data_IF_972971154132
#
_entry.id   IF_972971154132
#
_cell.length_a   1.000
_cell.length_b   1.000
_cell.length_c   1.000
_cell.angle_alpha   90.00
_cell.angle_beta   90.00
_cell.angle_gamma   90.00
#
_symmetry.space_group_name_H-M   'P 1'
#
loop_
_entity.id
_entity.type
_entity.pdbx_description
1 polymer ?
#
# COMPACT_ATOMS: atom_id res chain seq x y z
N UNK A 1 -9.01 13.76 -9.78
CA UNK A 1 -9.66 12.69 -8.80
C UNK A 1 -8.64 12.06 -7.82
N UNK A 2 -7.60 11.57 -8.46
CA UNK A 2 -6.52 10.76 -7.69
C UNK A 2 -6.43 11.48 -6.32
N UNK A 3 -6.08 12.81 -6.01
CA UNK A 3 -6.08 12.72 -4.81
C UNK A 3 -6.90 12.45 -3.45
N UNK A 4 -7.93 12.43 -3.96
CA UNK A 4 -9.20 11.65 -2.81
C UNK A 4 -8.90 10.37 -2.20
N UNK A 5 -8.00 9.54 -3.45
CA UNK A 5 -7.92 7.99 -2.86
C UNK A 5 -6.92 7.93 -1.96
N UNK A 6 -5.49 8.48 -2.38
CA UNK A 6 -4.72 8.98 -1.67
C UNK A 6 -4.83 9.44 -0.10
N UNK A 7 -5.15 10.49 -0.13
CA UNK A 7 -5.81 10.87 1.13
C UNK A 7 -6.37 10.37 1.94
N UNK A 8 -7.43 9.15 1.51
CA UNK A 8 -8.25 8.05 2.24
C UNK A 8 -7.21 6.99 2.36
N UNK A 9 -6.73 6.86 1.70
CA UNK A 9 -6.27 5.83 2.14
C UNK A 9 -4.80 5.45 3.20
N UNK A 10 -4.92 7.37 3.39
CA UNK A 10 -3.59 7.82 4.17
C UNK A 10 -4.40 7.82 5.64
N UNK A 11 -5.99 8.73 5.26
CA UNK A 11 -6.48 8.72 6.81
C UNK A 11 -6.75 7.33 7.81
N UNK A 12 -7.28 6.06 6.66
CA UNK A 12 -7.64 4.89 6.87
C UNK A 12 -5.97 4.39 7.73
N UNK A 13 -5.18 4.57 6.98
CA UNK A 13 -3.87 3.91 7.61
C UNK A 13 -3.48 4.43 9.12
N UNK A 14 -4.01 5.90 9.07
CA UNK A 14 -3.65 6.39 10.02
C UNK A 14 -4.34 5.87 11.33
N UNK A 15 -5.49 5.92 11.21
CA UNK A 15 -6.66 5.72 12.14
C UNK A 15 -6.78 4.40 12.56
N UNK A 16 -6.26 3.54 11.39
CA UNK A 16 -5.58 1.75 12.16
C UNK A 16 -4.73 1.92 13.15
N UNK A 17 -3.47 3.06 12.84
CA UNK A 17 -2.43 3.08 14.26
C UNK A 17 -3.08 3.30 15.46
N UNK A 18 -4.13 4.53 15.06
CA UNK A 18 -4.47 5.02 16.58
C UNK A 18 -5.41 4.52 17.38
N UNK A 19 -5.99 3.50 16.46
CA UNK A 19 -6.88 2.41 17.20
C UNK A 19 -6.22 1.48 17.49
N UNK A 20 -5.11 1.13 16.75
CA UNK A 20 -3.79 0.03 17.79
C UNK A 20 -3.32 0.36 18.65
N UNK A 21 -3.17 1.73 18.84
CA UNK A 21 -2.64 2.41 20.18
C UNK A 21 -3.52 2.84 21.31
N UNK A 22 -4.46 3.08 21.10
CA UNK A 22 -5.97 3.24 22.12
C UNK A 22 -6.14 2.09 22.46
N UNK A 23 -6.12 0.88 22.17
CA UNK A 23 -6.49 -0.79 22.79
C UNK A 23 -5.33 -1.30 23.59
N UNK A 24 -3.41 -0.69 22.69
CA UNK A 24 -2.33 -0.96 23.82
C UNK A 24 -2.52 -0.27 24.67
N UNK A 25 -3.20 1.24 25.17
CA UNK A 25 -3.09 1.88 26.28
C UNK A 25 -3.84 1.93 27.20
N UNK A 26 -4.99 0.43 26.76
CA UNK A 26 -6.17 -0.68 27.79
C UNK A 26 -5.42 -2.06 27.92
N UNK A 27 -4.13 -1.76 28.17
CA UNK A 27 -3.50 -3.47 28.19
C UNK A 27 -3.96 -4.41 27.34
N UNK A 28 -4.69 -4.01 25.52
CA UNK A 28 -5.17 -5.35 25.22
C UNK A 28 -3.51 -5.52 24.25
N UNK A 29 -3.02 -6.72 25.01
CA UNK A 29 -1.06 -6.68 24.30
C UNK A 29 -1.17 -7.86 22.62
N UNK A 30 -2.43 -8.38 22.31
CA UNK A 30 -2.80 -8.75 21.27
C UNK A 30 -4.22 -9.30 20.51
N UNK A 31 -5.02 -7.24 19.78
CA UNK A 31 -5.90 -7.43 19.35
C UNK A 31 -5.78 -8.31 17.70
N UNK A 32 -5.52 -9.83 17.85
CA UNK A 32 -5.88 -10.56 16.69
C UNK A 32 -6.45 -9.88 15.32
N UNK A 33 -7.39 -9.46 15.67
CA UNK A 33 -8.39 -8.81 14.98
C UNK A 33 -7.06 -7.75 14.00
N UNK A 34 -6.18 -6.70 14.91
CA UNK A 34 -5.38 -5.47 13.78
C UNK A 34 -4.31 -6.25 13.52
N UNK A 35 -4.10 -7.79 13.54
CA UNK A 35 -2.79 -8.23 13.42
C UNK A 35 -3.42 -8.97 11.60
N UNK A 36 -4.46 -9.38 11.61
CA UNK A 36 -5.57 -10.16 10.05
C UNK A 36 -5.74 -8.67 9.65
N UNK A 37 -6.28 -7.69 9.95
CA UNK A 37 -6.22 -6.36 9.00
C UNK A 37 -4.91 -6.15 8.96
N UNK A 38 -3.30 -6.23 9.52
CA UNK A 38 -2.47 -5.76 9.10
C UNK A 38 -2.22 -7.12 7.94
N UNK A 39 -1.87 -8.16 8.02
CA UNK A 39 -1.50 -9.11 6.89
C UNK A 39 -2.68 -9.23 5.65
N UNK A 40 -3.60 -8.74 5.52
CA UNK A 40 -4.43 -8.65 4.84
C UNK A 40 -4.12 -7.12 4.12
N UNK A 41 -4.33 -5.86 4.59
CA UNK A 41 -3.63 -5.18 4.22
C UNK A 41 -1.90 -4.99 3.50
N UNK A 42 -1.15 -5.86 3.73
CA UNK A 42 0.60 -6.11 3.17
C UNK A 42 -0.19 -6.88 1.84
N UNK A 43 -0.89 -7.95 2.03
CA UNK A 43 -1.17 -8.66 0.99
C UNK A 43 -1.59 -8.02 0.25
N UNK A 44 -2.59 -7.04 -0.02
CA UNK A 44 -3.33 -6.12 -0.75
C UNK A 44 -2.53 -5.64 -1.63
N UNK A 45 -1.57 -4.69 -0.88
CA UNK A 45 -0.30 -3.77 -1.28
C UNK A 45 -0.01 -4.37 -2.05
N UNK A 46 0.71 -5.51 -2.18
CA UNK A 46 1.64 -6.72 -2.83
C UNK A 46 1.18 -6.53 -4.04
N UNK A 47 -0.34 -7.80 -4.05
CA UNK A 47 -1.12 -7.74 -5.17
C UNK A 47 -1.48 -6.26 -6.10
N UNK A 48 -1.41 -5.28 -5.43
CA UNK A 48 -1.63 -4.46 -6.57
C UNK A 48 -0.41 -3.47 -7.22
N UNK A 49 1.02 -4.11 -6.33
CA UNK A 49 1.99 -3.54 -7.50
C UNK A 49 2.15 -4.70 -8.25
N UNK A 50 1.74 -5.96 -8.14
CA UNK A 50 2.30 -7.19 -8.99
C UNK A 50 1.02 -6.63 -10.21
N UNK A 51 0.36 -5.81 -10.03
CA UNK A 51 -0.92 -5.85 -10.53
C UNK A 51 -0.43 -4.86 -11.68
N UNK A 52 -0.08 -3.65 -11.07
CA UNK A 52 0.60 -2.30 -11.67
C UNK A 52 1.54 -2.73 -12.65
N UNK A 53 2.63 -3.35 -11.98
CA UNK A 53 3.63 -3.96 -13.06
C UNK A 53 3.55 -4.87 -14.14
N UNK A 54 2.59 -5.80 -14.38
CA UNK A 54 1.63 -6.13 -15.05
C UNK A 54 1.27 -5.66 -16.44
N UNK A 55 0.26 -4.59 -16.14
CA UNK A 55 -0.59 -3.96 -16.24
C UNK A 55 0.44 -2.75 -18.03
N UNK A 56 1.81 -2.48 -17.07
CA UNK A 56 2.56 -1.90 -17.51
C UNK A 56 3.89 -2.52 -18.73
N UNK A 57 4.21 -4.15 -18.09
CA UNK A 57 4.54 -4.84 -19.16
C UNK A 57 3.68 -5.31 -20.44
N UNK A 58 2.29 -5.13 -20.01
CA UNK A 58 1.51 -5.27 -21.48
C UNK A 58 1.40 -3.78 -21.99
N UNK A 59 1.36 -2.84 -21.77
CA UNK A 59 1.27 -1.76 -22.44
C UNK A 59 2.76 -1.53 -23.32
N UNK A 60 3.62 -1.88 -22.48
CA UNK A 60 5.32 -1.67 -23.18
C UNK A 60 4.71 -2.13 -24.60
N UNK A 61 4.57 -3.79 -24.42
CA UNK A 61 4.57 -4.80 -25.35
C UNK A 61 3.66 -4.61 -26.86
N UNK A 62 2.48 -4.01 -26.22
CA UNK A 62 1.57 -3.06 -27.09
C UNK A 62 2.63 -2.22 -28.05
N UNK A 63 2.55 -1.28 -27.31
CA UNK A 63 3.62 -0.28 -27.88
C UNK A 63 4.60 -0.62 -29.03
N UNK A 64 5.94 -1.50 -28.43
CA UNK A 64 6.84 -1.99 -29.70
C UNK A 64 6.16 -2.85 -30.30
N UNK A 65 4.88 -3.43 -30.41
CA UNK A 65 4.16 -3.86 -31.50
C UNK A 65 3.48 -2.98 -32.20
N UNK A 66 3.54 -1.51 -32.41
CA UNK A 66 2.60 -0.56 -33.03
C UNK A 66 1.08 -0.94 -33.09
N UNK A 67 0.92 -1.32 -31.68
CA UNK A 67 -0.85 -2.16 -31.61
C UNK A 67 -1.59 -0.71 -30.84
N UNK A 68 -1.06 0.50 -30.61
CA UNK A 68 -1.62 1.17 -29.32
C UNK A 68 -1.55 2.38 -30.89
N UNK A 69 -2.75 2.57 -31.52
CA UNK A 69 -2.81 3.63 -32.54
C UNK A 69 -3.93 4.92 -32.17
N UNK A 70 -4.20 5.02 -31.34
CA UNK A 70 -5.27 6.08 -30.29
C UNK A 70 -6.04 5.66 -29.55
N UNK A 71 -6.23 6.35 -28.89
CA UNK A 71 -6.92 6.56 -27.53
C UNK A 71 -9.01 6.81 -28.06
N UNK A 72 -9.60 6.37 -27.79
CA UNK A 72 -10.85 6.96 -28.51
C UNK A 72 -11.41 8.34 -28.01
N UNK A 73 -10.70 8.81 -27.36
CA UNK A 73 -11.16 10.46 -27.28
C UNK A 73 -10.41 11.36 -28.47
N UNK A 74 -9.50 10.65 -29.33
CA UNK A 74 -8.70 11.17 -30.66
C UNK A 74 -7.63 12.05 -29.60
N UNK A 75 -7.03 11.79 -28.52
CA UNK A 75 -5.80 12.14 -27.68
C UNK A 75 -4.60 11.64 -28.36
N UNK A 76 -3.02 12.93 -28.50
CA UNK A 76 -2.29 12.04 -29.14
C UNK A 76 -1.88 10.70 -28.02
N UNK A 77 -1.51 9.44 -28.73
CA UNK A 77 -1.19 8.25 -27.87
C UNK A 77 0.02 8.32 -27.24
N UNK A 78 0.95 9.52 -27.40
CA UNK A 78 2.13 9.82 -26.52
C UNK A 78 1.66 10.54 -24.82
N UNK A 79 1.22 11.50 -25.33
CA UNK A 79 0.18 11.88 -24.00
C UNK A 79 -0.40 10.82 -23.39
N UNK A 80 -1.08 10.10 -23.67
CA UNK A 80 -2.22 8.80 -22.90
C UNK A 80 -0.86 8.22 -22.19
N UNK A 81 0.31 7.88 -23.02
CA UNK A 81 1.53 6.65 -22.55
C UNK A 81 1.76 7.61 -21.26
N UNK A 82 2.19 8.97 -21.72
CA UNK A 82 2.98 9.45 -20.44
C UNK A 82 2.08 9.50 -19.15
N UNK A 83 0.59 9.94 -19.19
CA UNK A 83 -0.03 9.86 -18.21
C UNK A 83 -0.11 8.52 -17.51
N UNK A 84 -0.34 7.74 -18.52
CA UNK A 84 -0.48 6.55 -17.57
C UNK A 84 0.96 6.33 -16.85
N UNK A 85 2.11 5.99 -17.33
CA UNK A 85 3.31 5.96 -16.47
C UNK A 85 3.78 6.99 -15.70
N UNK A 86 3.03 8.12 -15.51
CA UNK A 86 3.20 9.24 -14.45
C UNK A 86 2.37 8.33 -13.06
N UNK A 87 0.78 8.04 -13.49
CA UNK A 87 0.14 7.57 -12.57
C UNK A 87 0.45 6.27 -12.24
N UNK A 88 1.18 5.11 -12.79
CA UNK A 88 1.80 4.08 -12.44
C UNK A 88 2.71 3.95 -11.37
N UNK A 89 3.59 5.13 -11.69
CA UNK A 89 4.71 5.60 -10.82
C UNK A 89 4.03 6.14 -9.47
N UNK A 90 2.77 6.88 -9.57
CA UNK A 90 2.02 7.39 -8.56
C UNK A 90 1.26 6.32 -7.63
N UNK A 91 0.97 5.25 -7.83
CA UNK A 91 0.44 4.16 -7.64
C UNK A 91 1.11 3.13 -6.79
N UNK A 92 2.58 2.79 -7.38
CA UNK A 92 3.50 2.33 -6.93
C UNK A 92 4.04 2.87 -5.78
N UNK A 93 4.40 4.44 -5.39
CA UNK A 93 5.04 5.12 -4.20
C UNK A 93 4.06 4.99 -3.45
N UNK A 94 2.52 4.87 -3.67
CA UNK A 94 1.41 5.18 -2.67
C UNK A 94 1.30 3.50 -1.77
N UNK A 95 1.63 2.40 -2.92
CA UNK A 95 1.62 0.90 -2.34
C UNK A 95 3.34 0.72 -1.49
N UNK A 96 4.26 1.55 -2.31
CA UNK A 96 5.59 1.79 -1.38
C UNK A 96 5.29 2.25 0.15
N UNK A 97 4.80 3.74 0.28
CA UNK A 97 4.30 4.34 1.14
C UNK A 97 3.41 3.48 2.55
N UNK A 98 2.67 2.69 1.46
CA UNK A 98 1.57 2.09 2.43
C UNK A 98 2.00 0.84 3.20
N UNK A 99 2.94 0.12 2.81
CA UNK A 99 3.78 -0.77 3.11
C UNK A 99 5.09 -0.38 4.21
N UNK A 100 5.62 0.72 3.94
CA UNK A 100 6.41 1.30 4.91
C UNK A 100 5.45 1.58 6.00
N UNK A 101 4.36 2.29 6.10
CA UNK A 101 3.52 2.10 7.50
C UNK A 101 2.81 1.48 8.03
N UNK A 102 2.42 0.84 7.20
CA UNK A 102 1.99 -1.24 7.73
C UNK A 102 3.45 -1.67 8.70
N UNK A 103 4.58 -1.51 8.54
CA UNK A 103 5.81 -2.53 8.68
C UNK A 103 5.95 -1.55 10.19
N UNK A 104 5.69 -0.39 10.23
CA UNK A 104 5.72 0.40 11.52
C UNK A 104 4.55 0.13 12.91
N UNK A 105 3.45 0.17 11.72
CA UNK A 105 2.55 -0.57 12.00
C UNK A 105 2.44 -1.98 13.03
N UNK A 106 3.35 -2.76 12.49
CA UNK A 106 3.97 -3.79 12.91
C UNK A 106 5.23 -3.98 13.84
N UNK A 107 5.88 -3.27 13.66
CA UNK A 107 6.74 -3.08 14.56
C UNK A 107 6.35 -2.47 16.18
N UNK A 108 5.38 -1.32 16.02
CA UNK A 108 4.73 -0.93 16.94
C UNK A 108 3.71 -2.05 17.63
N UNK A 109 3.07 -3.16 16.79
CA UNK A 109 2.71 -4.32 17.31
C UNK A 109 3.74 -5.42 17.97
N UNK A 110 4.61 -5.40 17.48
CA UNK A 110 5.98 -6.13 17.85
C UNK A 110 6.27 -6.04 18.89
N UNK A 111 6.84 -4.52 18.69
CA UNK A 111 7.88 -4.16 20.01
C UNK A 111 7.13 -4.31 21.31
N UNK A 112 5.65 -4.11 21.41
CA UNK A 112 4.90 -4.80 22.69
C UNK A 112 5.04 -6.12 23.25
N UNK A 113 4.98 -6.95 21.83
CA UNK A 113 5.02 -8.39 22.11
C UNK A 113 6.32 -8.92 23.12
N UNK A 114 7.28 -7.98 22.73
CA UNK A 114 8.49 -8.24 23.30
C UNK A 114 9.52 -7.67 24.52
N UNK A 115 8.21 -6.45 25.21
CA UNK A 115 8.88 -6.23 26.31
C UNK A 115 8.27 -6.81 27.54
N UNK A 116 7.63 -7.80 27.44
CA UNK A 116 7.49 -8.85 28.68
C UNK A 116 8.33 -10.32 28.14
N UNK A 117 9.35 -10.48 27.91
CA UNK A 117 10.20 -11.40 28.21
C UNK A 117 10.77 -10.75 29.79
N UNK A 118 10.54 -12.33 30.55
CA UNK A 118 10.77 -11.93 31.68
C UNK A 118 12.06 -11.80 32.04
N UNK A 119 13.12 -10.59 32.66
CA UNK A 119 14.08 -10.09 32.84
C UNK A 119 14.14 -11.64 33.93
N UNK A 120 15.08 -12.09 33.36
CA UNK A 120 15.79 -13.35 34.55
C UNK A 120 16.37 -12.38 34.86
N UNK A 121 15.81 -11.90 36.31
CA UNK A 121 16.92 -11.98 37.72
C UNK A 121 17.69 -12.92 38.00
N UNK A 122 19.00 -12.44 37.96
CA UNK A 122 20.01 -13.34 38.47
C UNK A 122 20.35 -14.36 39.71
#
# INVERSE_FOLDING_TARGET
MTENIEQHAEGAARSLVELVRALQDRGIERPVEAYRVHSYLTRCAGELRTAVELIEASVQQLQNRGRLMSDSRGEPFDDVLQRFTESSAAAKDLVGALHGRLNTAYSAIGHVAYKDGPEEQE
#
